data_IF_606416595089
#
_entry.id   IF_606416595089
#
_cell.length_a   1.000
_cell.length_b   1.000
_cell.length_c   1.000
_cell.angle_alpha   90.00
_cell.angle_beta   90.00
_cell.angle_gamma   90.00
#
_symmetry.space_group_name_H-M   'P 1'
#
loop_
_entity.id
_entity.type
_entity.pdbx_description
1 polymer ?
#
# COMPACT_ATOMS: atom_id res chain seq x y z
N UNK A 1 12.91 -4.38 -8.35
CA UNK A 1 13.06 -4.04 -7.30
C UNK A 1 12.41 -4.32 -6.06
N UNK A 2 10.83 -4.82 -6.00
CA UNK A 2 10.44 -5.37 -4.57
C UNK A 2 10.79 -6.51 -4.31
N UNK A 3 11.74 -7.30 -4.51
CA UNK A 3 12.24 -8.92 -4.25
C UNK A 3 13.49 -8.69 -3.33
N UNK A 4 13.87 -7.03 -3.20
CA UNK A 4 14.71 -7.16 -1.86
C UNK A 4 13.94 -6.71 -0.81
N UNK A 5 12.68 -6.74 -0.51
CA UNK A 5 11.55 -6.67 0.54
C UNK A 5 11.46 -8.04 0.82
N UNK A 6 10.93 -8.89 1.78
CA UNK A 6 11.15 -9.61 2.65
C UNK A 6 9.11 -10.04 1.67
N UNK A 7 8.45 -8.70 2.32
CA UNK A 7 7.26 -8.74 2.08
C UNK A 7 6.50 -8.88 0.99
N UNK A 8 7.87 -8.41 -0.32
CA UNK A 8 7.63 -8.69 -1.26
C UNK A 8 6.49 -6.83 -2.07
N UNK A 9 6.34 -6.85 -3.00
CA UNK A 9 5.59 -6.00 -3.69
C UNK A 9 4.17 -5.89 -2.63
N UNK A 10 3.87 -6.76 -2.33
CA UNK A 10 2.27 -6.67 -1.95
C UNK A 10 2.43 -6.16 -0.21
N UNK A 11 3.27 -6.21 0.47
CA UNK A 11 3.16 -6.50 1.65
C UNK A 11 3.54 -4.70 1.97
N UNK A 12 5.13 -4.43 0.88
CA UNK A 12 5.03 -2.87 1.05
C UNK A 12 4.27 -1.86 0.79
N UNK A 13 3.55 -2.44 -0.06
CA UNK A 13 2.39 -1.37 -0.59
C UNK A 13 1.24 -1.48 0.84
N UNK A 14 0.87 -2.70 1.25
CA UNK A 14 0.45 -2.46 3.07
C UNK A 14 1.02 -1.82 3.63
N UNK A 15 1.92 -1.69 3.99
CA UNK A 15 2.98 -1.19 5.23
C UNK A 15 3.16 0.54 4.71
N UNK A 16 2.90 0.93 3.28
CA UNK A 16 3.46 2.34 2.96
C UNK A 16 1.89 3.02 3.23
N UNK A 17 1.05 2.10 3.51
CA UNK A 17 -0.52 2.19 3.28
C UNK A 17 -0.90 2.80 4.84
N UNK A 18 -0.52 2.11 5.55
CA UNK A 18 -0.79 1.81 7.21
C UNK A 18 0.27 3.32 7.38
N UNK A 19 1.37 3.03 6.95
CA UNK A 19 1.73 4.59 7.62
C UNK A 19 1.31 5.62 6.89
N UNK A 20 1.00 6.11 6.11
CA UNK A 20 0.24 7.38 5.33
C UNK A 20 -0.93 7.29 6.52
N UNK A 21 -1.93 6.28 6.56
CA UNK A 21 -2.91 6.42 7.48
C UNK A 21 -2.55 6.57 8.91
N UNK A 22 -1.77 6.02 9.76
CA UNK A 22 -1.75 6.47 10.97
C UNK A 22 -0.52 8.11 10.81
N UNK A 23 0.05 8.60 10.11
CA UNK A 23 0.32 9.50 9.79
C UNK A 23 -0.25 11.20 9.37
N UNK A 24 -1.83 10.67 8.68
CA UNK A 24 -2.48 11.80 8.09
C UNK A 24 -3.11 12.40 9.48
N UNK A 25 -3.56 11.28 10.57
CA UNK A 25 -3.53 11.83 11.77
C UNK A 25 -2.92 12.50 12.94
N UNK A 26 -1.86 12.05 12.77
CA UNK A 26 -0.47 12.96 13.48
C UNK A 26 0.04 14.13 13.10
N UNK A 27 0.05 14.32 11.81
CA UNK A 27 0.69 15.17 11.30
C UNK A 27 -0.39 15.79 9.59
N UNK A 28 -1.68 16.24 9.95
CA UNK A 28 -2.39 16.77 9.07
C UNK A 28 -2.23 17.64 7.82
N UNK A 29 -0.75 18.64 8.34
CA UNK A 29 -0.52 19.82 7.29
C UNK A 29 1.06 19.04 6.78
N UNK A 30 0.78 18.10 6.87
CA UNK A 30 2.71 17.46 6.28
C UNK A 30 2.48 17.14 5.07
N UNK A 31 3.35 18.18 3.91
CA UNK A 31 3.16 17.69 2.85
C UNK A 31 4.05 16.62 2.19
N UNK A 32 4.76 15.87 3.36
CA UNK A 32 5.92 15.10 3.29
C UNK A 32 4.69 13.14 3.48
N UNK A 33 3.49 14.19 4.02
CA UNK A 33 2.69 12.70 4.37
C UNK A 33 1.45 12.88 3.12
N UNK A 34 1.62 13.96 2.69
CA UNK A 34 0.37 14.28 1.47
C UNK A 34 1.41 13.59 0.52
N UNK A 35 2.81 13.49 -0.25
CA UNK A 35 3.18 12.98 -1.08
C UNK A 35 3.50 11.22 -0.69
N UNK A 36 3.46 11.06 0.53
CA UNK A 36 3.71 9.47 0.55
C UNK A 36 2.01 8.96 0.04
N UNK A 37 1.08 9.53 1.22
CA UNK A 37 -0.05 9.43 -0.04
C UNK A 37 -0.06 9.19 -1.59
N UNK A 38 0.42 9.87 -2.46
CA UNK A 38 0.21 10.20 -4.13
C UNK A 38 1.48 8.89 -4.10
N UNK A 39 2.31 8.93 -3.60
CA UNK A 39 3.38 7.55 -4.00
C UNK A 39 3.23 6.20 -3.68
N UNK A 40 2.32 5.97 -2.65
CA UNK A 40 1.16 4.64 -2.58
C UNK A 40 -0.31 5.15 -3.29
N UNK A 41 -0.54 6.03 -4.05
CA UNK A 41 -1.57 5.76 -4.90
C UNK A 41 -0.84 5.09 -6.23
N UNK A 42 0.23 5.78 -6.47
CA UNK A 42 0.98 5.17 -7.51
C UNK A 42 1.33 3.60 -7.73
N UNK A 43 1.72 3.25 -6.71
CA UNK A 43 2.27 2.19 -6.72
C UNK A 43 0.72 1.24 -6.61
N UNK A 44 -0.20 1.28 -5.90
CA UNK A 44 -1.43 0.94 -5.83
C UNK A 44 -2.25 1.00 -7.39
N UNK A 45 -1.84 1.77 -8.47
CA UNK A 45 -2.63 1.84 -9.73
C UNK A 45 -1.58 1.46 -10.61
N UNK A 46 -0.36 0.67 -10.08
CA UNK A 46 0.98 0.15 -10.89
C UNK A 46 0.65 -1.39 -11.69
N UNK A 47 0.71 -1.34 -13.16
CA UNK A 47 0.63 -2.87 -13.75
C UNK A 47 0.69 -3.42 -13.07
N UNK A 48 1.67 -3.24 -12.18
CA UNK A 48 2.72 -4.83 -11.67
C UNK A 48 1.98 -5.18 -10.23
N UNK A 49 1.23 -3.94 -9.18
CA UNK A 49 0.02 -4.31 -8.54
C UNK A 49 -0.79 -5.12 -9.00
N UNK A 50 -1.65 -4.06 -10.26
CA UNK A 50 -3.16 -4.66 -10.56
C UNK A 50 -2.68 -6.02 -10.58
N UNK A 51 -1.65 -6.91 -11.36
CA UNK A 51 -1.69 -8.26 -11.97
C UNK A 51 -1.36 -9.06 -10.75
N UNK A 52 -1.57 -8.17 -9.26
CA UNK A 52 -1.53 -9.50 -7.93
C UNK A 52 -3.10 -9.23 -7.43
N UNK A 53 -3.99 -8.53 -7.64
CA UNK A 53 -4.97 -7.93 -7.37
C UNK A 53 -5.98 -9.01 -7.78
N UNK A 54 -6.99 -9.90 -7.49
CA UNK A 54 -8.27 -10.60 -8.17
C UNK A 54 -9.06 -9.77 -8.37
N UNK A 55 -9.30 -10.03 -9.90
CA UNK A 55 -10.70 -9.57 -10.91
C UNK A 55 -11.75 -9.01 -9.87
N UNK A 56 -11.93 -8.20 -9.93
CA UNK A 56 -13.66 -7.90 -8.72
C UNK A 56 -13.48 -6.58 -7.43
N UNK A 57 -11.77 -6.95 -7.31
CA UNK A 57 -11.20 -6.22 -6.26
C UNK A 57 -10.32 -4.67 -6.49
N UNK A 58 -10.54 -3.64 -5.41
CA UNK A 58 -9.93 -2.98 -5.87
C UNK A 58 -8.56 -3.01 -5.03
N UNK A 59 -7.32 -2.46 -5.65
CA UNK A 59 -6.08 -2.10 -5.44
C UNK A 59 -6.24 -1.90 -3.21
N UNK A 60 -6.41 -1.08 -3.33
CA UNK A 60 -6.73 -0.42 -1.94
C UNK A 60 -7.33 -1.33 -1.38
N UNK A 61 -8.63 -1.95 -1.76
CA UNK A 61 -9.05 -3.05 -0.39
C UNK A 61 -8.05 -4.06 -0.32
N UNK A 62 -7.64 -4.55 -1.45
CA UNK A 62 -6.36 -5.83 -1.54
C UNK A 62 -5.51 -5.47 -0.86
N UNK A 63 -5.03 -4.39 -1.03
CA UNK A 63 -3.51 -3.86 0.08
C UNK A 63 -3.69 -3.79 1.21
N UNK A 64 -5.38 -3.34 1.44
CA UNK A 64 -5.62 -2.92 3.12
C UNK A 64 -5.87 -4.60 3.75
N UNK A 65 -6.15 -5.80 3.21
CA UNK A 65 -6.34 -6.95 3.81
C UNK A 65 -5.14 -7.63 3.57
N UNK A 66 -4.04 -6.96 3.31
CA UNK A 66 -2.75 -7.58 3.28
C UNK A 66 -2.51 -8.85 4.79
N UNK A 67 -2.89 -8.05 5.70
CA UNK A 67 -2.59 -9.20 6.70
C UNK A 67 -3.23 -10.26 7.46
N UNK A 68 -4.46 -10.39 7.03
CA UNK A 68 -5.30 -11.54 6.67
C UNK A 68 -4.97 -12.55 5.56
N UNK A 69 -4.58 -12.13 4.47
CA UNK A 69 -4.04 -13.30 3.63
C UNK A 69 -2.77 -13.99 3.75
N UNK A 70 -2.21 -13.23 4.95
CA UNK A 70 -0.63 -13.74 5.09
C UNK A 70 -0.41 -14.12 6.64
N UNK A 71 -1.59 -14.39 7.44
CA UNK A 71 -1.89 -14.32 9.19
C UNK A 71 -0.95 -16.07 8.71
N UNK A 72 -0.55 -16.56 9.88
CA UNK A 72 -0.46 -18.14 10.18
C UNK A 72 -1.33 -19.14 10.23
#
# INVERSE_FOLDING_TARGET
>A
MWRKFNAGLDGSAWYLLRMHQELVGRLPESRSVERLGEAVNEILQSPAYEALVPKGQSSQAWASHYPERHAP
#
